data_IF_619226959605
#
_entry.id   IF_619226959605
#
_cell.length_a   1.000
_cell.length_b   1.000
_cell.length_c   1.000
_cell.angle_alpha   90.00
_cell.angle_beta   90.00
_cell.angle_gamma   90.00
#
_symmetry.space_group_name_H-M   'P 1'
#
loop_
_entity.id
_entity.type
_entity.pdbx_description
1 polymer ?
#
# COMPACT_ATOMS: atom_id res chain seq x y z
N UNK A 1 -5.70 6.07 5.95
CA UNK A 1 -5.25 5.31 7.46
C UNK A 1 -6.20 5.67 8.67
N UNK A 2 -6.84 7.27 8.10
CA UNK A 2 -7.66 7.58 9.74
C UNK A 2 -9.08 6.42 10.19
N UNK A 3 -9.15 6.31 8.55
CA UNK A 3 -10.40 5.95 8.15
C UNK A 3 -10.66 4.29 7.89
N UNK A 4 -9.60 4.14 7.13
CA UNK A 4 -9.38 2.71 6.58
C UNK A 4 -8.35 2.02 6.55
N UNK A 5 -8.32 0.53 6.78
CA UNK A 5 -7.12 -0.06 7.05
C UNK A 5 -6.94 -0.52 5.30
N UNK A 6 -5.57 -1.34 4.86
CA UNK A 6 -4.87 -1.30 3.55
C UNK A 6 -5.84 -2.45 3.31
N UNK A 7 -6.08 -3.39 4.16
CA UNK A 7 -6.80 -4.67 3.67
C UNK A 7 -8.59 -4.48 3.11
N UNK A 8 -8.58 -3.49 3.70
CA UNK A 8 -9.87 -2.62 3.02
C UNK A 8 -10.06 -2.60 1.85
N UNK A 9 -9.42 -1.69 1.42
CA UNK A 9 -8.81 -1.34 0.34
C UNK A 9 -8.26 -2.66 -0.99
N UNK A 10 -7.34 -3.20 -0.48
CA UNK A 10 -6.94 -3.71 -1.37
C UNK A 10 -8.30 -5.25 -1.49
N UNK A 11 -9.21 -5.65 -0.69
CA UNK A 11 -10.07 -6.43 -0.88
C UNK A 11 -11.08 -5.89 -1.83
N UNK A 12 -11.37 -4.44 -1.32
CA UNK A 12 -12.46 -3.50 -2.82
C UNK A 12 -11.47 -3.50 -3.76
N UNK A 13 -10.38 -3.17 -4.01
CA UNK A 13 -9.74 -3.32 -5.41
C UNK A 13 -9.41 -5.03 -5.90
N UNK A 14 -9.09 -5.78 -5.26
CA UNK A 14 -9.33 -7.13 -6.05
C UNK A 14 -10.65 -7.55 -6.48
N UNK A 15 -11.98 -7.61 -5.77
CA UNK A 15 -13.40 -7.38 -6.18
C UNK A 15 -13.44 -6.92 -7.30
N UNK A 16 -13.12 -5.58 -7.79
CA UNK A 16 -13.24 -4.71 -8.38
C UNK A 16 -12.77 -5.37 -10.03
N UNK A 17 -11.56 -5.57 -9.65
CA UNK A 17 -10.92 -6.13 -10.79
C UNK A 17 -11.42 -7.53 -11.35
N UNK A 18 -11.73 -8.46 -10.27
CA UNK A 18 -12.09 -9.70 -10.41
C UNK A 18 -13.32 -9.64 -10.94
N UNK A 19 -14.02 -8.81 -10.92
CA UNK A 19 -15.72 -8.43 -11.80
C UNK A 19 -15.54 -7.80 -13.50
N UNK A 20 -14.19 -6.73 -12.81
CA UNK A 20 -14.03 -6.11 -14.47
C UNK A 20 -13.09 -7.39 -15.71
N UNK A 21 -12.60 -8.24 -14.64
CA UNK A 21 -12.42 -9.57 -15.91
C UNK A 21 -13.27 -10.48 -16.33
N UNK A 22 -14.19 -10.59 -15.22
CA UNK A 22 -15.01 -11.79 -15.85
C UNK A 22 -16.40 -11.22 -17.07
N UNK A 23 -16.72 -9.97 -17.15
CA UNK A 23 -17.42 -9.50 -17.79
C UNK A 23 -17.23 -8.14 -18.00
N UNK A 24 -17.16 -7.67 -19.36
CA UNK A 24 -17.87 -6.20 -19.58
C UNK A 24 -19.36 -5.54 -19.30
N UNK A 25 -19.51 -5.18 -18.38
CA UNK A 25 -21.02 -4.45 -18.01
C UNK A 25 -21.26 -3.85 -19.30
N UNK A 26 -21.98 -3.98 -20.20
CA UNK A 26 -22.52 -3.44 -21.46
C UNK A 26 -24.41 -2.71 -20.57
N UNK A 27 -23.87 -0.82 -20.98
CA UNK A 27 -25.19 -0.66 -20.38
C UNK A 27 -26.31 -1.16 -21.59
N UNK A 28 -27.58 -0.85 -20.75
CA UNK A 28 -28.59 -1.30 -20.85
C UNK A 28 -29.32 0.54 -21.39
N UNK A 29 -30.02 0.49 -22.56
CA UNK A 29 -30.53 1.89 -23.15
C UNK A 29 -31.53 2.18 -21.95
N UNK A 30 -31.07 2.67 -20.85
CA UNK A 30 -31.92 3.39 -20.39
C UNK A 30 -31.73 4.84 -19.58
N UNK A 31 -32.58 5.50 -20.20
CA UNK A 31 -32.13 7.06 -19.28
C UNK A 31 -31.49 7.35 -18.09
N UNK A 32 -30.62 7.59 -18.10
CA UNK A 32 -30.20 8.37 -16.76
C UNK A 32 -29.23 9.74 -16.79
N UNK A 33 -28.94 10.28 -15.43
CA UNK A 33 -29.06 11.61 -15.55
C UNK A 33 -27.98 11.52 -15.82
N UNK A 34 -26.98 12.66 -16.34
CA UNK A 34 -25.68 13.33 -16.59
C UNK A 34 -25.23 14.11 -15.42
N UNK A 35 -23.88 13.44 -15.14
CA UNK A 35 -23.14 13.68 -14.35
C UNK A 35 -22.82 15.43 -14.21
N UNK A 36 -23.19 15.87 -12.69
CA UNK A 36 -22.99 17.16 -12.72
C UNK A 36 -21.59 17.47 -12.54
N UNK A 37 -21.16 18.66 -12.84
CA UNK A 37 -19.68 19.21 -12.57
C UNK A 37 -19.19 20.21 -12.23
N UNK A 38 -19.00 19.41 -10.74
CA UNK A 38 -18.41 20.49 -9.64
C UNK A 38 -18.11 21.65 -9.64
N UNK A 39 -18.52 22.78 -9.14
CA UNK A 39 -17.81 23.92 -9.42
C UNK A 39 -17.01 24.65 -8.54
N UNK A 40 -16.23 25.20 -8.41
CA UNK A 40 -15.08 25.65 -7.18
C UNK A 40 -14.78 27.25 -7.40
N UNK A 41 -15.75 28.32 -6.56
CA UNK A 41 -15.58 29.29 -6.93
C UNK A 41 -14.39 29.43 -6.04
N UNK A 42 -13.24 29.73 -6.75
CA UNK A 42 -11.89 30.29 -5.51
C UNK A 42 -11.59 32.01 -5.68
N UNK A 43 -10.97 31.75 -4.52
CA UNK A 43 -10.98 33.35 -4.01
C UNK A 43 -9.48 33.47 -3.80
N UNK A 44 -8.87 35.07 -3.88
CA UNK A 44 -7.38 35.03 -4.26
C UNK A 44 -6.71 34.61 -3.15
N UNK A 45 -6.98 34.19 -1.77
CA UNK A 45 -6.45 33.51 -0.30
C UNK A 45 -6.34 31.58 -0.78
N UNK A 46 -7.53 31.01 -1.20
CA UNK A 46 -7.24 29.84 -2.15
C UNK A 46 -6.31 29.26 -2.96
N UNK A 47 -6.25 30.77 -3.94
CA UNK A 47 -5.32 30.64 -5.55
C UNK A 47 -4.13 30.80 -4.39
N UNK A 48 -3.60 31.38 -3.11
CA UNK A 48 -2.36 31.56 -2.56
C UNK A 48 -1.91 29.99 -2.19
N UNK A 49 -2.82 29.23 -1.22
CA UNK A 49 -2.98 28.02 -0.48
C UNK A 49 -2.53 26.74 -1.31
N UNK A 50 -3.50 27.20 -2.61
CA UNK A 50 -3.11 26.23 -3.85
C UNK A 50 -1.52 26.13 -4.12
N UNK A 51 -0.74 27.17 -4.77
CA UNK A 51 0.80 27.75 -4.47
C UNK A 51 1.49 27.09 -3.52
N UNK A 52 1.42 27.33 -2.47
CA UNK A 52 2.24 27.20 -1.64
C UNK A 52 1.77 25.14 -0.74
N UNK A 53 0.73 24.95 -1.46
CA UNK A 53 0.33 23.33 -1.59
C UNK A 53 1.22 22.67 -2.42
N UNK A 54 1.39 23.37 -3.71
CA UNK A 54 2.18 22.58 -4.86
C UNK A 54 3.98 22.92 -4.41
N UNK A 55 4.16 23.80 -3.64
CA UNK A 55 5.51 23.92 -3.46
C UNK A 55 5.88 23.07 -2.13
N UNK A 56 5.23 23.23 -1.03
CA UNK A 56 5.20 22.19 -0.35
C UNK A 56 5.23 20.95 -1.24
N UNK A 57 4.73 20.25 -1.62
CA UNK A 57 4.53 19.11 -2.46
C UNK A 57 5.99 18.82 -3.46
N UNK A 58 6.60 19.85 -3.77
CA UNK A 58 7.82 19.99 -4.87
C UNK A 58 8.85 19.88 -3.85
N UNK A 59 9.05 20.09 -2.96
CA UNK A 59 9.75 19.94 -1.74
C UNK A 59 9.54 18.50 -0.93
N UNK A 60 8.56 17.94 -0.75
CA UNK A 60 8.59 16.65 -0.09
C UNK A 60 8.83 15.53 -1.09
N UNK A 61 8.00 15.72 -2.35
CA UNK A 61 8.79 14.95 -3.39
C UNK A 61 10.15 13.95 -3.51
N UNK A 62 10.96 14.90 -3.30
CA UNK A 62 11.98 13.84 -3.67
C UNK A 62 12.88 13.15 -2.04
N UNK A 63 12.08 13.69 -1.24
CA UNK A 63 12.51 12.77 0.36
C UNK A 63 12.13 11.63 0.13
N UNK A 64 10.71 10.97 -0.70
CA UNK A 64 10.07 9.99 -0.53
C UNK A 64 10.82 9.17 -1.63
N UNK A 65 11.85 8.49 -1.33
CA UNK A 65 12.16 7.08 -2.55
C UNK A 65 11.52 6.00 -2.00
N UNK A 66 10.76 5.09 -3.05
CA UNK A 66 10.40 4.45 -2.71
C UNK A 66 10.80 3.34 -4.27
N UNK A 67 11.10 2.02 -3.80
CA UNK A 67 12.22 1.40 -4.63
C UNK A 67 11.07 -0.24 -4.60
N UNK A 68 10.41 -0.43 -5.47
CA UNK A 68 9.86 -2.05 -6.30
C UNK A 68 10.76 -2.87 -6.34
N UNK A 69 10.99 -3.74 -5.54
CA UNK A 69 11.80 -5.42 -5.68
C UNK A 69 10.50 -6.33 -6.00
N UNK A 70 10.52 -7.14 -6.69
CA UNK A 70 10.04 -8.52 -7.40
C UNK A 70 11.06 -9.36 -7.07
N UNK A 71 9.85 -10.20 -6.19
CA UNK A 71 11.58 -11.77 -5.83
C UNK A 71 10.59 -12.92 -6.46
N UNK A 72 11.76 -13.39 -7.63
CA UNK A 72 10.88 -14.30 -8.44
C UNK A 72 11.71 -16.03 -8.06
N UNK A 73 12.58 -15.62 -7.56
CA UNK A 73 13.01 -17.79 -6.96
C UNK A 73 12.60 -18.12 -6.72
N UNK A 74 11.50 -18.15 -5.59
CA UNK A 74 10.53 -19.32 -5.35
C UNK A 74 9.12 -18.23 -4.33
N UNK A 75 7.92 -18.71 -4.61
CA UNK A 75 7.11 -18.41 -3.71
C UNK A 75 6.79 -19.60 -2.69
N UNK A 76 5.25 -19.17 -2.20
CA UNK A 76 4.50 -19.52 -1.08
C UNK A 76 4.21 -20.74 -1.32
N UNK A 77 4.43 -21.32 -2.34
CA UNK A 77 4.25 -23.45 -2.13
C UNK A 77 5.80 -23.82 -1.61
N UNK A 78 6.62 -23.37 -2.24
CA UNK A 78 7.88 -24.29 -1.71
C UNK A 78 8.18 -23.77 -0.01
N UNK A 79 7.87 -22.59 0.35
CA UNK A 79 7.68 -22.32 2.03
C UNK A 79 6.45 -23.03 2.50
N UNK A 80 5.70 -23.29 2.27
CA UNK A 80 4.41 -24.16 2.62
C UNK A 80 4.74 -25.86 2.92
N UNK A 81 5.75 -26.15 1.98
CA UNK A 81 6.36 -27.61 2.23
C UNK A 81 7.35 -27.55 3.05
N UNK A 82 7.78 -26.88 3.35
CA UNK A 82 8.63 -26.64 4.68
C UNK A 82 8.03 -26.09 5.90
N UNK A 83 6.74 -26.35 6.04
CA UNK A 83 5.42 -26.43 6.80
C UNK A 83 6.13 -24.55 8.06
N UNK A 84 6.58 -23.65 7.06
CA UNK A 84 7.33 -22.39 7.68
C UNK A 84 5.87 -21.47 7.52
N UNK A 85 5.66 -20.29 7.67
CA UNK A 85 5.30 -19.02 7.48
C UNK A 85 5.97 -18.41 6.71
N UNK A 86 5.32 -17.82 5.24
CA UNK A 86 6.12 -16.90 4.69
C UNK A 86 6.35 -15.75 5.04
N UNK A 87 5.27 -15.08 5.79
CA UNK A 87 6.01 -14.06 6.64
C UNK A 87 6.88 -14.00 7.58
N UNK A 88 7.01 -14.92 8.41
CA UNK A 88 8.29 -14.86 9.40
C UNK A 88 9.83 -15.45 8.29
N UNK A 89 9.71 -16.13 7.34
CA UNK A 89 10.76 -15.54 6.54
C UNK A 89 10.97 -14.36 5.55
N UNK A 90 10.55 -13.76 5.23
CA UNK A 90 10.70 -12.17 5.19
C UNK A 90 11.13 -11.49 6.48
N UNK A 91 10.56 -11.37 7.17
CA UNK A 91 10.87 -10.76 8.24
C UNK A 91 12.23 -11.20 8.70
N UNK A 92 12.99 -12.04 8.64
CA UNK A 92 14.02 -12.79 8.74
C UNK A 92 15.00 -12.49 7.83
N UNK A 93 15.14 -12.62 6.48
CA UNK A 93 15.22 -12.52 5.50
C UNK A 93 15.46 -10.44 5.66
N UNK A 94 14.83 -9.85 5.93
CA UNK A 94 14.66 -8.17 5.95
C UNK A 94 15.98 -7.81 7.36
N UNK A 95 15.36 -8.35 8.46
CA UNK A 95 16.66 -9.01 9.51
C UNK A 95 18.12 -8.80 9.25
N UNK A 96 18.14 -9.68 8.31
CA UNK A 96 19.62 -10.41 7.95
C UNK A 96 20.17 -9.50 6.73
N UNK A 97 18.97 -8.89 6.42
CA UNK A 97 19.32 -8.13 5.03
C UNK A 97 20.46 -6.69 5.94
N UNK A 98 19.64 -6.07 6.77
CA UNK A 98 19.82 -4.86 7.24
C UNK A 98 20.97 -5.18 8.59
N UNK A 99 21.45 -6.20 9.13
CA UNK A 99 22.34 -6.28 9.61
C UNK A 99 23.47 -6.46 8.80
N UNK A 100 23.69 -7.47 7.07
CA UNK A 100 24.55 -7.29 6.72
C UNK A 100 24.78 -5.41 6.20
N UNK A 101 23.89 -4.75 5.69
CA UNK A 101 24.40 -3.09 5.39
C UNK A 101 24.81 -2.75 6.74
N UNK A 102 24.87 -2.75 7.82
CA UNK A 102 25.12 -1.76 8.88
C UNK A 102 25.89 -2.55 10.11
N UNK A 103 26.37 -3.62 9.92
CA UNK A 103 27.23 -4.06 10.97
C UNK A 103 26.57 -4.41 12.38
N UNK A 104 25.59 -4.25 12.85
CA UNK A 104 24.48 -3.96 13.65
C UNK A 104 23.68 -4.41 14.04
N UNK A 105 22.99 -5.35 14.44
CA UNK A 105 21.51 -5.65 15.06
C UNK A 105 21.07 -4.77 15.88
N UNK A 106 19.84 -4.24 15.04
CA UNK A 106 19.02 -3.58 15.65
C UNK A 106 18.25 -4.63 16.77
N UNK A 107 18.22 -3.91 18.11
CA UNK A 107 17.80 -4.53 19.20
C UNK A 107 15.90 -4.60 19.16
N UNK A 108 15.34 -5.63 18.59
CA UNK A 108 13.63 -5.60 18.66
C UNK A 108 13.01 -5.81 19.66
N UNK A 109 13.73 -4.35 20.50
CA UNK A 109 12.56 -4.00 21.87
C UNK A 109 11.13 -3.56 21.29
N UNK A 110 10.35 -3.83 21.09
CA UNK A 110 9.15 -3.53 20.84
C UNK A 110 8.31 -2.77 20.15
N UNK A 111 9.37 -1.30 20.27
CA UNK A 111 8.56 -0.13 19.82
C UNK A 111 9.47 0.33 18.79
N UNK A 112 10.63 -0.22 18.28
CA UNK A 112 11.07 -0.13 16.35
C UNK A 112 10.39 -1.11 15.81
N UNK A 113 10.14 -2.21 16.42
CA UNK A 113 9.44 -3.65 15.81
C UNK A 113 7.70 -2.84 15.37
N UNK A 114 7.14 -1.53 15.77
CA UNK A 114 6.41 -0.68 15.50
C UNK A 114 6.77 0.24 14.02
N UNK A 115 7.55 1.00 13.85
CA UNK A 115 8.24 1.90 12.73
C UNK A 115 8.19 1.16 11.61
N UNK A 116 9.44 0.36 11.58
CA UNK A 116 9.70 -0.65 10.40
C UNK A 116 8.28 -1.54 9.90
N UNK A 117 7.43 -1.68 10.93
CA UNK A 117 6.36 -2.55 10.67
C UNK A 117 5.06 -1.79 10.36
N UNK A 118 4.79 -0.87 10.87
CA UNK A 118 3.63 0.15 10.30
C UNK A 118 3.45 -0.04 8.64
N UNK A 119 4.64 0.29 8.07
CA UNK A 119 4.84 -0.02 6.53
C UNK A 119 4.55 -1.80 5.69
N UNK A 120 4.99 -2.91 6.53
CA UNK A 120 5.00 -4.04 5.67
C UNK A 120 4.16 -4.62 6.67
N UNK A 121 3.58 -4.94 7.94
CA UNK A 121 2.60 -5.46 8.59
C UNK A 121 1.02 -5.58 8.73
N UNK A 122 1.06 -4.46 7.75
CA UNK A 122 -0.57 -4.34 7.30
C UNK A 122 -1.20 -5.56 6.32
N UNK A 123 0.18 -5.49 5.62
CA UNK A 123 0.23 -6.59 4.37
C UNK A 123 0.16 -8.14 4.84
N UNK A 124 0.41 -8.80 5.91
CA UNK A 124 0.37 -9.85 6.35
C UNK A 124 0.08 -11.06 7.39
N UNK A 125 -1.03 -9.92 8.37
CA UNK A 125 -1.38 -10.62 9.27
C UNK A 125 -3.20 -11.04 9.18
N UNK A 126 -3.45 -10.41 8.41
CA UNK A 126 -4.86 -10.90 7.91
C UNK A 126 -5.04 -11.92 6.89
N UNK A 127 -3.96 -12.53 6.12
CA UNK A 127 -4.83 -13.57 5.22
C UNK A 127 -4.50 -15.13 5.62
N UNK A 128 -4.20 -15.38 7.08
CA UNK A 128 -4.54 -16.62 7.85
C UNK A 128 -5.43 -16.26 8.75
N UNK A 129 -6.60 -16.03 8.21
CA UNK A 129 -7.82 -15.78 9.67
C UNK A 129 -9.31 -15.76 8.26
N UNK A 130 -8.75 -16.19 7.21
CA UNK A 130 -10.15 -16.71 6.35
C UNK A 130 -9.93 -18.18 6.38
#
# INVERSE_FOLDING_TARGET
>A
HSNVDAIVVMHAGDDAASRSRKSIWQPEDVPFDIPEMLQFDLSPDDLASIEEAKSSFNELSPAVRARTVTYEKYGNDLIREAKLYTDTIVQIALQLAFLKTHGSSIAVGASIGDCIWYRVRLRLTRLNRI
#
